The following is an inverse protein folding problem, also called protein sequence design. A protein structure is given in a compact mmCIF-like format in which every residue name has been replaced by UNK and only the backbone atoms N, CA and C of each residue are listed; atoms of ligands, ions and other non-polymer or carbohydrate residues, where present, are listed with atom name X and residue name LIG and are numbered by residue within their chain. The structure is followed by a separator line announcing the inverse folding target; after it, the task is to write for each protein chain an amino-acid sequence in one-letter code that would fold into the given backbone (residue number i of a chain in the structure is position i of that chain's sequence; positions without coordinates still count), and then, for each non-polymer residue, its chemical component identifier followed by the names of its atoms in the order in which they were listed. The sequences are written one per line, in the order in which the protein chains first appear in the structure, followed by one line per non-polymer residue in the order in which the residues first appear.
data_IF_711449068466
#
_entry.id   IF_711449068466
#
_cell.length_a   1.000
_cell.length_b   1.000
_cell.length_c   1.000
_cell.angle_alpha   90.00
_cell.angle_beta   90.00
_cell.angle_gamma   90.00
#
_symmetry.space_group_name_H-M   'P 1'
#
loop_
_entity.id
_entity.type
_entity.pdbx_description
1 polymer ?
#
# COMPACT_ATOMS: atom_id res chain seq x y z
N UNK A 1 68.97 -2.77 52.36
CA UNK A 1 67.28 -3.89 52.82
C UNK A 1 66.31 -3.97 51.48
N UNK A 2 66.98 -5.32 50.89
CA UNK A 2 66.64 -6.45 51.80
C UNK A 2 65.14 -6.60 51.42
N UNK A 3 64.29 -7.52 50.34
CA UNK A 3 64.32 -8.53 50.13
C UNK A 3 63.30 -8.80 48.76
N UNK A 4 64.60 -9.75 47.80
CA UNK A 4 64.04 -11.13 47.68
C UNK A 4 62.72 -11.56 47.62
N UNK A 5 61.81 -12.36 46.99
CA UNK A 5 62.11 -13.78 45.43
C UNK A 5 60.79 -13.90 44.96
N UNK A 6 61.45 -14.53 43.93
CA UNK A 6 61.11 -14.94 43.35
C UNK A 6 59.86 -16.50 43.81
N UNK A 7 59.05 -16.36 42.92
CA UNK A 7 58.49 -18.01 43.02
C UNK A 7 58.24 -18.32 41.45
N UNK A 8 58.58 -19.28 40.90
CA UNK A 8 58.69 -19.83 39.61
C UNK A 8 58.14 -21.40 39.57
N UNK A 9 57.49 -21.48 38.57
CA UNK A 9 57.09 -22.68 38.04
C UNK A 9 55.83 -23.83 38.03
N UNK A 10 55.50 -24.12 37.36
CA UNK A 10 54.27 -24.44 36.30
C UNK A 10 53.76 -25.99 37.03
N UNK A 11 52.30 -26.00 37.16
CA UNK A 11 51.72 -27.41 36.95
C UNK A 11 50.78 -27.80 36.06
N UNK A 12 51.66 -28.23 34.92
CA UNK A 12 51.04 -29.51 34.19
C UNK A 12 50.16 -30.38 34.92
N UNK A 13 49.70 -30.78 33.85
CA UNK A 13 48.64 -32.55 33.69
C UNK A 13 47.32 -32.29 34.25
N UNK A 14 46.56 -32.95 33.60
CA UNK A 14 45.43 -34.25 33.53
C UNK A 14 44.10 -33.91 32.93
N UNK A 15 44.15 -34.40 31.51
CA UNK A 15 43.28 -35.58 31.29
C UNK A 15 41.88 -35.98 31.58
N UNK A 16 40.96 -35.87 30.44
CA UNK A 16 39.91 -36.00 30.56
C UNK A 16 38.85 -36.05 28.98
N UNK A 17 39.66 -36.95 28.41
CA UNK A 17 38.77 -37.29 27.01
C UNK A 17 37.88 -38.07 27.28
N UNK A 18 36.50 -37.66 26.98
CA UNK A 18 35.40 -38.93 27.26
C UNK A 18 34.78 -38.56 25.60
N UNK A 19 34.69 -39.67 24.83
CA UNK A 19 33.38 -39.87 23.77
C UNK A 19 32.94 -40.48 24.01
N UNK A 20 31.73 -40.47 24.01
CA UNK A 20 30.75 -41.33 24.27
C UNK A 20 29.36 -41.04 24.86
N UNK A 21 28.61 -39.61 24.26
CA UNK A 21 27.54 -39.70 24.09
C UNK A 21 26.78 -39.56 23.24
N UNK A 22 25.91 -40.68 22.38
CA UNK A 22 24.95 -40.68 21.66
C UNK A 22 23.73 -38.79 21.60
N UNK A 23 23.49 -39.12 19.96
CA UNK A 23 22.88 -38.30 19.53
C UNK A 23 22.33 -38.60 18.01
N UNK A 24 21.79 -39.81 17.92
CA UNK A 24 20.80 -39.75 17.30
C UNK A 24 19.46 -39.56 16.66
N UNK A 25 19.85 -37.52 16.63
CA UNK A 25 19.25 -36.88 16.28
C UNK A 25 18.16 -36.76 15.05
N UNK A 26 17.54 -37.80 14.76
CA UNK A 26 16.34 -37.76 13.58
C UNK A 26 15.20 -36.77 14.66
N UNK A 27 15.32 -35.80 13.35
CA UNK A 27 14.61 -34.38 13.80
C UNK A 27 13.91 -33.81 12.82
N UNK A 28 13.01 -34.98 11.89
CA UNK A 28 12.58 -34.11 11.03
C UNK A 28 12.09 -32.73 11.31
N UNK A 29 12.84 -31.85 10.64
CA UNK A 29 11.85 -30.49 10.12
C UNK A 29 11.68 -30.42 8.99
N UNK A 30 10.30 -30.80 9.42
CA UNK A 30 9.11 -30.47 8.37
C UNK A 30 9.41 -29.09 7.71
N UNK A 31 10.02 -28.74 6.50
CA UNK A 31 9.66 -27.15 5.52
C UNK A 31 8.40 -26.87 5.89
N UNK A 32 8.58 -26.27 6.71
CA UNK A 32 6.98 -25.64 7.04
C UNK A 32 7.04 -24.79 5.71
N UNK A 33 6.32 -24.87 4.64
CA UNK A 33 6.00 -24.32 3.35
C UNK A 33 5.94 -22.73 3.64
N UNK A 34 6.67 -21.78 3.54
CA UNK A 34 6.91 -20.51 3.49
C UNK A 34 5.42 -19.86 2.89
N UNK A 35 4.70 -21.04 2.14
CA UNK A 35 3.26 -20.21 1.37
C UNK A 35 1.99 -19.76 2.08
N UNK A 36 1.89 -20.21 3.38
CA UNK A 36 0.48 -20.48 3.73
C UNK A 36 1.53 -18.92 5.44
N UNK A 37 1.66 -18.21 5.17
CA UNK A 37 1.14 -17.17 6.51
C UNK A 37 0.34 -16.03 5.52
N UNK A 38 -1.27 -15.72 6.22
CA UNK A 38 -2.46 -15.63 6.09
C UNK A 38 -2.09 -14.22 5.07
N UNK A 39 -1.08 -13.34 5.20
CA UNK A 39 -0.75 -12.42 4.09
C UNK A 39 -0.59 -12.65 2.70
N UNK A 40 0.05 -13.58 2.45
CA UNK A 40 0.33 -14.30 1.19
C UNK A 40 -1.28 -14.83 0.69
N UNK A 41 -1.90 -15.83 1.63
CA UNK A 41 -2.79 -16.36 1.16
C UNK A 41 -4.29 -14.79 0.85
N UNK A 42 -3.99 -13.97 1.67
CA UNK A 42 -4.60 -12.91 1.16
C UNK A 42 -5.11 -12.25 0.09
N UNK A 43 -3.21 -11.91 -0.14
CA UNK A 43 -3.25 -11.10 -1.50
C UNK A 43 -3.29 -12.34 -2.49
N UNK A 44 -3.32 -13.71 -2.69
CA UNK A 44 -3.22 -14.51 -3.44
C UNK A 44 -4.59 -14.53 -3.80
N UNK A 45 -5.40 -14.57 -2.47
CA UNK A 45 -7.09 -15.03 -2.84
C UNK A 45 -7.57 -13.25 -3.54
N UNK A 46 -7.10 -11.98 -3.50
CA UNK A 46 -7.07 -11.01 -4.13
C UNK A 46 -6.99 -10.87 -5.33
N UNK A 47 -5.61 -11.50 -5.74
CA UNK A 47 -4.56 -11.26 -6.93
C UNK A 47 -5.83 -12.32 -7.96
N UNK A 48 -5.97 -13.32 -7.35
CA UNK A 48 -6.78 -14.65 -8.03
C UNK A 48 -8.11 -14.03 -8.49
N UNK A 49 -8.83 -13.35 -7.38
CA UNK A 49 -9.99 -12.84 -7.84
C UNK A 49 -10.34 -11.93 -8.47
N UNK A 50 -9.24 -11.04 -8.59
CA UNK A 50 -9.21 -9.62 -9.49
C UNK A 50 -8.70 -10.43 -10.81
N UNK A 51 -7.85 -11.21 -11.07
CA UNK A 51 -7.74 -11.50 -12.53
C UNK A 51 -8.96 -12.00 -12.99
N UNK A 52 -9.43 -13.05 -12.45
CA UNK A 52 -11.09 -13.97 -12.52
C UNK A 52 -11.65 -12.42 -12.88
N UNK A 53 -12.03 -11.29 -12.42
CA UNK A 53 -12.92 -10.85 -12.18
C UNK A 53 -12.80 -9.92 -14.09
N UNK A 54 -11.61 -10.22 -14.13
CA UNK A 54 -11.21 -8.71 -15.33
C UNK A 54 -11.31 -10.38 -16.53
N UNK A 55 -11.27 -11.38 -16.70
CA UNK A 55 -11.45 -12.32 -17.85
C UNK A 55 -12.94 -12.23 -17.56
N UNK A 56 -13.68 -12.46 -16.58
CA UNK A 56 -15.24 -12.54 -16.93
C UNK A 56 -16.21 -11.43 -16.69
N UNK A 57 -15.38 -10.40 -17.14
CA UNK A 57 -15.99 -9.07 -16.96
C UNK A 57 -17.06 -8.71 -17.89
N UNK A 58 -16.97 -9.54 -18.95
CA UNK A 58 -18.24 -9.97 -19.91
C UNK A 58 -19.54 -10.23 -19.56
N UNK A 59 -19.02 -11.61 -18.45
CA UNK A 59 -20.38 -11.96 -18.56
C UNK A 59 -20.86 -11.10 -16.93
N UNK A 60 -19.97 -10.12 -16.23
CA UNK A 60 -20.44 -9.76 -15.01
C UNK A 60 -20.89 -8.70 -15.26
N UNK A 61 -20.99 -7.70 -16.28
CA UNK A 61 -21.14 -6.36 -16.86
C UNK A 61 -22.15 -6.65 -17.62
N UNK A 62 -23.51 -6.63 -17.82
CA UNK A 62 -24.88 -6.80 -18.41
C UNK A 62 -24.22 -6.29 -19.89
N UNK A 63 -23.77 -6.96 -21.09
CA UNK A 63 -24.16 -5.69 -22.25
C UNK A 63 -25.09 -5.16 -22.41
N UNK A 64 -24.36 -3.73 -22.65
CA UNK A 64 -25.40 -2.40 -22.96
C UNK A 64 -26.60 -2.68 -23.65
N UNK A 65 -27.65 -2.82 -24.09
CA UNK A 65 -28.78 -3.16 -24.14
C UNK A 65 -28.77 -1.91 -25.34
N UNK A 66 -28.17 -2.11 -26.88
CA UNK A 66 -28.37 -0.85 -27.70
C UNK A 66 -29.41 -0.59 -28.54
N UNK A 67 -30.12 0.56 -27.95
CA UNK A 67 -31.06 1.27 -28.11
C UNK A 67 -30.96 1.72 -29.77
N UNK A 68 -31.13 1.06 -30.64
CA UNK A 68 -30.73 1.73 -32.02
C UNK A 68 -29.27 1.52 -33.45
N UNK A 69 -28.79 0.34 -31.94
CA UNK A 69 -27.74 0.16 -33.22
C UNK A 69 -26.65 1.32 -33.30
N UNK A 70 -26.91 3.14 -32.40
CA UNK A 70 -25.90 3.93 -31.86
C UNK A 70 -25.75 3.60 -30.58
N UNK A 71 -24.26 3.49 -30.18
CA UNK A 71 -23.72 3.50 -29.09
C UNK A 71 -23.93 4.56 -28.21
N UNK A 72 -24.82 5.37 -27.75
CA UNK A 72 -25.39 6.30 -26.72
C UNK A 72 -23.93 7.10 -26.11
N UNK A 73 -23.42 5.65 -25.91
CA UNK A 73 -22.01 6.32 -24.64
C UNK A 73 -20.40 5.92 -25.76
N UNK A 74 -19.98 6.92 -25.60
CA UNK A 74 -18.81 6.92 -25.98
C UNK A 74 -17.81 6.41 -25.64
N UNK A 75 -18.17 5.98 -24.35
CA UNK A 75 -17.29 5.18 -23.41
C UNK A 75 -17.61 4.05 -22.89
N UNK A 76 -17.11 3.01 -23.12
CA UNK A 76 -17.77 1.52 -22.46
C UNK A 76 -17.67 1.22 -21.31
N UNK A 77 -18.78 0.83 -20.86
CA UNK A 77 -19.47 0.60 -18.71
C UNK A 77 -18.51 -0.09 -18.17
N UNK A 78 -17.47 -0.71 -19.17
CA UNK A 78 -16.51 -1.82 -18.37
C UNK A 78 -15.38 -1.06 -18.29
N UNK A 79 -14.95 -0.26 -18.91
CA UNK A 79 -13.74 0.47 -18.44
C UNK A 79 -13.88 0.98 -17.37
N UNK A 80 -14.30 1.73 -16.51
CA UNK A 80 -14.03 2.15 -15.17
C UNK A 80 -13.84 0.71 -14.20
N UNK A 81 -14.57 -0.29 -13.80
CA UNK A 81 -14.15 -1.84 -13.38
C UNK A 81 -12.87 -2.61 -14.15
N UNK A 82 -12.51 -2.18 -15.12
CA UNK A 82 -11.14 -2.92 -15.64
C UNK A 82 -10.52 -2.26 -15.38
N UNK A 83 -9.95 -1.15 -14.85
CA UNK A 83 -8.87 -0.11 -14.47
C UNK A 83 -8.63 -0.46 -13.01
N UNK A 84 -9.45 -0.27 -12.38
CA UNK A 84 -9.75 -0.75 -10.78
C UNK A 84 -8.95 -2.33 -10.91
N UNK A 85 -9.49 -3.16 -11.43
CA UNK A 85 -9.39 -4.46 -11.25
C UNK A 85 -7.69 -4.77 -11.99
N UNK A 86 -7.45 -4.53 -12.60
CA UNK A 86 -6.02 -4.48 -13.31
C UNK A 86 -4.94 -3.47 -12.21
N UNK A 87 -5.14 -2.05 -11.53
CA UNK A 87 -4.38 -1.24 -10.44
C UNK A 87 -4.21 -2.29 -9.67
N UNK A 88 -5.49 -2.86 -9.10
CA UNK A 88 -5.42 -4.16 -7.94
C UNK A 88 -4.41 -4.88 -8.10
N UNK A 89 -4.60 -6.01 -9.69
CA UNK A 89 -3.83 -6.45 -9.81
C UNK A 89 -2.58 -6.56 -9.68
N UNK A 90 -2.41 -4.88 -10.47
CA UNK A 90 -0.57 -4.78 -10.56
C UNK A 90 -0.20 -4.74 -8.92
N UNK A 91 -1.02 -3.91 -7.80
CA UNK A 91 -0.40 -4.01 -6.80
C UNK A 91 -0.23 -4.97 -5.55
N UNK A 92 -1.37 -5.88 -5.82
CA UNK A 92 -1.03 -7.50 -5.47
C UNK A 92 0.13 -8.15 -6.09
N UNK A 93 0.39 -8.15 -7.60
CA UNK A 93 1.62 -8.65 -8.04
C UNK A 93 2.82 -7.92 -7.07
N UNK A 94 3.17 -6.71 -7.76
CA UNK A 94 4.10 -5.96 -6.33
C UNK A 94 4.32 -6.04 -5.17
N UNK A 95 2.87 -6.46 -4.49
CA UNK A 95 3.49 -6.55 -2.67
C UNK A 95 3.81 -7.76 -2.29
N UNK A 96 2.93 -9.14 -3.56
CA UNK A 96 3.87 -10.27 -3.80
C UNK A 96 5.55 -10.48 -3.66
N UNK A 97 6.05 -9.57 -4.60
CA UNK A 97 6.84 -9.76 -4.97
C UNK A 97 7.91 -9.27 -4.22
N UNK A 98 7.38 -7.88 -3.23
CA UNK A 98 8.14 -6.93 -2.06
C UNK A 98 8.08 -8.35 -0.98
N UNK A 99 7.20 -8.96 -0.92
CA UNK A 99 7.14 -9.80 0.57
C UNK A 99 8.01 -10.81 0.22
N UNK A 100 7.99 -11.21 -0.76
CA UNK A 100 9.33 -12.26 -1.74
C UNK A 100 11.08 -11.66 -1.67
N UNK A 101 10.44 -10.82 -1.96
CA UNK A 101 11.97 -10.49 -1.80
C UNK A 101 13.28 -9.30 -0.88
N UNK A 102 12.34 -9.18 0.51
CA UNK A 102 12.64 -9.13 2.00
C UNK A 102 12.30 -8.77 3.00
N UNK A 103 12.59 -9.40 4.14
CA UNK A 103 12.29 -9.17 5.82
C UNK A 103 11.23 -8.28 5.88
N UNK A 104 10.20 -9.49 5.98
CA UNK A 104 8.59 -9.16 6.54
C UNK A 104 9.22 -9.03 8.70
N UNK A 105 9.47 -7.43 8.72
CA UNK A 105 9.48 -7.72 10.31
C UNK A 105 7.95 -8.16 11.09
N UNK A 106 8.35 -8.55 11.95
CA UNK A 106 7.05 -9.44 12.72
C UNK A 106 6.00 -9.19 12.38
N UNK A 107 4.86 -9.09 12.29
CA UNK A 107 3.44 -8.63 12.49
C UNK A 107 2.85 -9.08 13.57
N UNK A 108 3.65 -9.13 14.84
CA UNK A 108 3.54 -9.94 15.30
C UNK A 108 2.94 -9.44 16.93
N UNK A 109 3.04 -8.09 17.36
CA UNK A 109 2.93 -7.25 18.18
C UNK A 109 1.70 -6.19 18.35
N UNK A 110 0.41 -6.83 19.38
CA UNK A 110 -0.74 -5.73 18.56
C UNK A 110 -0.27 -4.61 18.74
N UNK A 111 -1.16 -3.89 18.21
CA UNK A 111 -1.00 -2.17 17.85
C UNK A 111 -0.76 -1.26 18.77
N UNK A 112 0.57 -0.79 18.76
CA UNK A 112 1.21 0.22 19.72
C UNK A 112 0.93 1.03 19.56
N UNK A 113 0.48 2.06 20.76
CA UNK A 113 -0.09 3.43 20.80
C UNK A 113 0.51 4.50 19.78
N UNK A 114 1.48 4.93 19.22
CA UNK A 114 2.10 4.94 18.00
C UNK A 114 0.92 4.73 16.73
N UNK A 115 0.78 4.02 16.48
CA UNK A 115 0.70 2.74 15.77
C UNK A 115 -1.32 3.70 15.47
N UNK A 116 -1.60 3.19 16.44
CA UNK A 116 -3.28 3.66 17.27
C UNK A 116 -3.59 5.37 16.94
N UNK A 117 -2.60 6.17 17.40
CA UNK A 117 -2.62 8.02 17.11
C UNK A 117 -2.53 7.86 15.42
N UNK A 118 -1.75 7.54 14.44
CA UNK A 118 -1.72 7.04 13.25
C UNK A 118 -2.67 6.75 13.03
N UNK A 119 -3.02 5.99 13.11
CA UNK A 119 -4.89 5.64 12.55
C UNK A 119 -5.49 6.66 13.00
N UNK A 120 -5.67 6.89 14.03
CA UNK A 120 -7.00 7.82 14.57
C UNK A 120 -6.35 9.39 13.23
N UNK A 121 -5.50 9.52 13.37
CA UNK A 121 -5.12 10.83 12.81
C UNK A 121 -5.29 10.62 10.68
N UNK A 122 -4.94 9.95 10.55
CA UNK A 122 -5.49 9.53 9.06
C UNK A 122 -7.13 9.40 9.11
N UNK A 123 -7.84 8.55 10.03
CA UNK A 123 -9.34 8.68 10.03
C UNK A 123 -9.81 10.52 9.93
N UNK A 124 -8.70 10.86 10.76
CA UNK A 124 -9.17 12.86 10.69
C UNK A 124 -8.90 13.36 9.57
N UNK A 125 -7.75 12.74 9.37
CA UNK A 125 -7.17 13.34 7.81
C UNK A 125 -8.73 13.11 6.76
N UNK A 126 -8.74 11.36 6.59
CA UNK A 126 -9.96 11.29 6.00
C UNK A 126 -11.29 12.00 5.63
N UNK A 127 -11.52 12.22 7.14
CA UNK A 127 -12.70 12.88 7.59
C UNK A 127 -13.12 14.63 7.30
N UNK A 128 -11.33 15.40 7.18
CA UNK A 128 -11.46 16.45 6.65
C UNK A 128 -11.64 16.62 5.34
N UNK A 129 -10.58 15.32 4.51
CA UNK A 129 -10.85 15.11 3.05
C UNK A 129 -12.63 15.35 2.42
N UNK A 130 -13.33 15.10 3.68
CA UNK A 130 -14.84 14.15 2.66
C UNK A 130 -15.50 16.07 3.29
N UNK A 131 -15.05 16.55 4.39
CA UNK A 131 -15.70 18.12 4.79
C UNK A 131 -15.85 19.28 4.09
N UNK A 132 -13.55 18.82 3.18
CA UNK A 132 -13.41 20.05 2.38
C UNK A 132 -14.21 19.97 1.09
N UNK A 133 -14.56 18.45 0.68
CA UNK A 133 -14.79 18.27 -0.69
C UNK A 133 -15.83 19.01 -1.49
N UNK A 134 -16.89 19.06 -0.13
CA UNK A 134 -18.27 20.17 -0.82
C UNK A 134 -17.75 21.22 -1.03
N UNK A 135 -17.01 22.50 0.04
CA UNK A 135 -16.73 23.92 -0.58
C UNK A 135 -15.14 24.05 -1.65
N UNK A 136 -14.49 23.29 -1.24
CA UNK A 136 -13.23 23.21 -2.08
C UNK A 136 -13.13 23.27 -3.57
N UNK A 137 -13.88 21.84 -3.83
CA UNK A 137 -13.78 20.81 -4.73
C UNK A 137 -12.54 20.08 -4.60
N UNK A 138 -12.46 18.90 -5.48
CA UNK A 138 -11.45 17.67 -5.70
C UNK A 138 -10.17 17.93 -5.33
N UNK A 139 -9.69 18.60 -6.27
CA UNK A 139 -8.01 19.02 -6.41
C UNK A 139 -7.60 19.48 -5.14
N UNK A 140 -8.08 20.46 -4.47
CA UNK A 140 -7.71 21.45 -3.40
C UNK A 140 -7.71 20.56 -2.36
N UNK A 141 -9.01 19.76 -2.29
CA UNK A 141 -9.08 18.57 -0.57
C UNK A 141 -8.36 17.76 -1.30
N UNK A 142 -7.83 16.84 -2.66
CA UNK A 142 -7.00 16.34 -2.53
C UNK A 142 -5.57 16.73 -2.16
N UNK A 143 -5.55 17.72 -2.26
CA UNK A 143 -4.18 18.23 -2.34
C UNK A 143 -3.59 18.68 -0.71
N UNK A 144 -4.87 18.78 -0.04
CA UNK A 144 -4.74 19.18 1.41
C UNK A 144 -4.23 17.90 2.24
N UNK A 145 -5.28 16.59 1.91
CA UNK A 145 -5.16 15.34 2.11
C UNK A 145 -4.10 14.26 1.91
N UNK A 146 -3.35 15.13 0.85
CA UNK A 146 -2.19 14.41 0.53
C UNK A 146 -0.73 14.70 1.06
N UNK A 147 -0.88 15.88 1.39
CA UNK A 147 0.37 16.78 1.84
C UNK A 147 0.23 16.40 3.66
N UNK A 148 -1.05 16.39 4.25
CA UNK A 148 -1.32 15.57 5.12
C UNK A 148 -1.02 14.10 5.92
N UNK A 149 -1.25 13.31 4.82
CA UNK A 149 -0.63 12.32 4.95
C UNK A 149 0.68 11.74 4.62
N UNK A 150 1.21 12.74 3.92
CA UNK A 150 2.74 12.76 3.66
C UNK A 150 3.63 13.66 5.03
N UNK A 151 3.02 14.42 5.95
CA UNK A 151 3.89 14.74 7.20
C UNK A 151 3.69 13.47 7.90
N UNK A 152 2.23 13.17 7.82
CA UNK A 152 1.93 12.02 8.41
C UNK A 152 2.73 11.05 8.57
N UNK A 153 3.03 10.67 7.46
CA UNK A 153 4.40 9.66 7.33
C UNK A 153 5.71 9.68 7.29
N UNK A 154 6.29 11.35 7.75
CA UNK A 154 7.33 11.70 8.26
C UNK A 154 8.26 11.97 7.22
N UNK A 155 7.78 12.46 5.62
CA UNK A 155 8.17 12.72 4.75
C UNK A 155 9.22 14.19 5.43
N UNK A 156 10.55 14.13 4.65
CA UNK A 156 11.43 15.16 5.34
C UNK A 156 11.40 16.03 4.11
N UNK A 157 11.19 15.59 2.88
CA UNK A 157 11.30 16.95 1.60
C UNK A 157 10.52 17.43 1.14
N UNK A 158 10.66 18.51 1.58
CA UNK A 158 9.17 19.44 1.47
C UNK A 158 8.98 19.48 -0.43
N UNK A 159 9.99 19.36 -0.82
CA UNK A 159 10.05 19.12 -2.72
C UNK A 159 9.18 17.85 -3.17
N UNK A 160 9.58 16.81 -1.96
CA UNK A 160 8.42 16.03 -2.54
C UNK A 160 7.38 15.40 -2.31
N UNK A 161 6.81 16.24 -0.95
CA UNK A 161 5.55 16.80 -0.42
C UNK A 161 4.97 17.33 -1.35
N UNK A 162 5.52 18.28 -2.27
CA UNK A 162 4.65 19.30 -3.11
C UNK A 162 4.70 18.44 -4.01
N UNK A 163 5.53 17.91 -4.89
CA UNK A 163 5.41 17.24 -5.94
C UNK A 163 4.30 16.05 -5.88
N UNK A 164 3.91 15.38 -4.92
CA UNK A 164 3.39 14.59 -4.91
C UNK A 164 1.86 14.64 -4.34
N UNK A 165 2.18 16.34 -3.62
CA UNK A 165 0.54 16.64 -3.54
C UNK A 165 0.06 17.46 -4.49
N UNK A 166 0.65 17.58 -5.68
CA UNK A 166 -0.05 18.39 -6.66
C UNK A 166 0.26 17.25 -7.83
N UNK A 167 1.01 16.44 -8.07
CA UNK A 167 1.29 15.82 -9.43
C UNK A 167 0.20 14.50 -9.44
N UNK A 168 -0.04 14.15 -8.19
CA UNK A 168 -1.17 13.11 -7.36
C UNK A 168 -2.74 13.27 -7.73
N UNK A 169 -3.10 14.61 -6.89
CA UNK A 169 -4.13 14.71 -7.82
C UNK A 169 -4.34 15.30 -9.24
N UNK A 170 -3.81 16.14 -9.75
CA UNK A 170 -3.94 16.43 -10.74
C UNK A 170 -3.72 15.08 -12.01
N UNK A 171 -2.89 14.10 -11.54
CA UNK A 171 -2.49 12.63 -12.25
C UNK A 171 -3.88 11.87 -11.81
N UNK A 172 -4.47 12.01 -11.04
CA UNK A 172 -6.00 11.40 -10.74
C UNK A 172 -6.87 12.31 -11.53
N UNK A 173 -7.30 12.98 -11.27
CA UNK A 173 -7.98 14.15 -12.24
C UNK A 173 -8.19 13.97 -13.71
N UNK A 174 -7.35 13.66 -14.33
CA UNK A 174 -6.89 13.93 -16.10
C UNK A 174 -7.19 12.28 -16.44
N UNK A 175 -6.63 11.57 -14.84
CA UNK A 175 -7.35 9.70 -15.19
C UNK A 175 -8.77 9.70 -15.20
N UNK A 176 -9.12 10.20 -14.11
CA UNK A 176 -10.85 9.91 -13.87
C UNK A 176 -11.50 11.20 -15.50
N UNK A 177 -11.03 12.03 -15.34
CA UNK A 177 -11.79 12.53 -16.84
C UNK A 177 -11.44 12.32 -18.07
N UNK A 178 -10.57 11.65 -18.07
CA UNK A 178 -10.32 11.04 -19.40
C UNK A 178 -10.37 9.51 -19.62
N UNK A 179 -10.40 8.93 -19.55
CA UNK A 179 -10.74 7.79 -18.73
C UNK A 179 -12.17 7.18 -18.45
N UNK A 180 -12.81 7.75 -17.72
CA UNK A 180 -14.26 7.58 -16.88
C UNK A 180 -15.37 8.42 -17.64
N UNK A 181 -14.79 9.24 -18.36
CA UNK A 181 -15.76 10.39 -18.68
C UNK A 181 -16.69 11.07 -17.19
N UNK A 182 -16.25 10.85 -16.27
CA UNK A 182 -17.18 11.67 -14.67
C UNK A 182 -16.56 13.05 -14.68
N UNK A 183 -17.92 13.61 -15.00
CA UNK A 183 -17.53 15.01 -14.39
C UNK A 183 -17.37 15.59 -13.07
N UNK A 184 -16.40 15.31 -12.42
CA UNK A 184 -15.94 15.87 -10.96
C UNK A 184 -16.49 17.32 -11.07
N UNK A 185 -16.86 17.74 -10.14
CA UNK A 185 -17.52 18.75 -9.02
C UNK A 185 -16.97 20.07 -9.40
N UNK A 186 -15.52 20.47 -9.87
CA UNK A 186 -14.89 21.34 -10.32
C UNK A 186 -14.95 21.81 -11.67
N UNK A 187 -16.09 20.86 -12.76
CA UNK A 187 -16.04 21.54 -13.75
C UNK A 187 -16.92 22.76 -13.54
N UNK A 188 -17.85 22.56 -12.65
CA UNK A 188 -18.99 23.44 -12.43
C UNK A 188 -18.47 24.23 -11.74
N UNK A 189 -17.21 24.30 -10.71
CA UNK A 189 -17.33 25.36 -9.98
C UNK A 189 -16.43 26.59 -11.11
N UNK A 190 -15.49 25.99 -11.64
CA UNK A 190 -14.86 26.92 -12.68
C UNK A 190 -15.86 26.86 -13.93
N UNK A 191 -16.48 26.40 -14.04
CA UNK A 191 -17.64 27.09 -14.52
C UNK A 191 -18.63 28.32 -14.42
N UNK A 192 -19.24 28.58 -13.17
CA UNK A 192 -19.17 28.82 -12.54
C UNK A 192 -18.81 30.43 -12.17
N UNK A 193 -17.25 30.33 -11.95
CA UNK A 193 -16.57 31.01 -11.47
C UNK A 193 -16.15 32.00 -13.08
N UNK A 194 -15.93 31.60 -14.40
CA UNK A 194 -16.00 31.57 -15.19
C UNK A 194 -17.35 32.68 -16.30
N UNK A 195 -18.09 32.03 -15.43
CA UNK A 195 -19.88 32.57 -15.89
C UNK A 195 -19.93 34.04 -14.80
N UNK A 196 -18.84 34.14 -13.69
CA UNK A 196 -19.65 35.42 -13.16
C UNK A 196 -18.91 36.18 -13.30
N UNK A 197 -16.99 35.91 -13.95
CA UNK A 197 -16.50 37.00 -14.31
C UNK A 197 -16.71 37.06 -15.96
N UNK A 198 -17.34 36.31 -16.73
CA UNK A 198 -18.04 37.15 -18.51
C UNK A 198 -19.55 37.82 -18.03
N UNK A 199 -19.84 37.40 -17.35
CA UNK A 199 -21.17 38.17 -17.29
C UNK A 199 -21.30 39.88 -16.35
N UNK A 200 -19.88 40.15 -16.62
CA UNK A 200 -19.33 41.52 -15.71
C UNK A 200 -18.95 41.94 -16.65
#
# INVERSE_FOLDING_TARGET
MMHESVDQSPRAEAEGVAPGTSNNGRSQMTRKHPLLTPEILTLNALMIASVLSLIFMNSLVAAPKALFGRSLSAIPPSLFPSIVLAAMAVMCACALVLVRTRISSRVDKGLNRAEWLRAVTLFGIMTLYALTMVPFGFLISTAIAMTLISLQMGARSVIQITLVALLGPILLYLSATQLLAVSLPELNAIEMAYARILSL
#
